data_IF_731106402882
#
_entry.id   IF_731106402882
#
_cell.length_a   1.000
_cell.length_b   1.000
_cell.length_c   1.000
_cell.angle_alpha   90.00
_cell.angle_beta   90.00
_cell.angle_gamma   90.00
#
_symmetry.space_group_name_H-M   'P 1'
#
loop_
_entity.id
_entity.type
_entity.pdbx_description
1 polymer ?
#
# COMPACT_ATOMS: atom_id res chain seq x y z
N UNK A 1 -4.33 32.06 -8.06
CA UNK A 1 -4.28 31.29 -7.21
C UNK A 1 -5.11 30.11 -8.41
N UNK A 2 -4.23 29.30 -9.24
CA UNK A 2 -5.03 28.18 -9.59
C UNK A 2 -5.81 27.54 -8.55
N UNK A 3 -6.97 26.66 -8.56
CA UNK A 3 -7.57 26.27 -8.12
C UNK A 3 -7.26 24.92 -7.57
N UNK A 4 -6.70 24.47 -6.30
CA UNK A 4 -6.66 23.50 -5.91
C UNK A 4 -7.42 22.51 -6.46
N UNK A 5 -6.61 21.09 -7.38
CA UNK A 5 -7.34 20.30 -7.98
C UNK A 5 -7.74 19.39 -6.73
N UNK A 6 -9.30 19.12 -6.61
CA UNK A 6 -9.92 18.14 -5.47
C UNK A 6 -9.95 16.80 -5.81
N UNK A 7 -9.85 16.15 -5.33
CA UNK A 7 -10.42 14.43 -5.42
C UNK A 7 -11.19 14.07 -4.20
N UNK A 8 -12.55 14.27 -4.74
CA UNK A 8 -14.04 13.68 -3.98
C UNK A 8 -13.95 12.48 -3.56
N UNK A 9 -13.53 12.14 -2.50
CA UNK A 9 -13.94 10.78 -1.98
C UNK A 9 -15.59 9.85 -2.40
N UNK A 10 -16.54 11.02 -2.31
CA UNK A 10 -17.88 10.58 -2.02
C UNK A 10 -18.00 9.67 -1.51
N UNK A 11 -17.69 10.00 -0.07
CA UNK A 11 -18.39 8.91 1.16
C UNK A 11 -19.70 8.28 0.67
N UNK A 12 -20.13 9.31 0.96
CA UNK A 12 -21.80 9.09 0.77
C UNK A 12 -22.84 8.70 -0.57
N UNK A 13 -21.79 7.76 -1.10
CA UNK A 13 -21.98 6.89 -2.04
C UNK A 13 -22.14 5.68 -1.33
N UNK A 14 -21.28 5.36 -0.26
CA UNK A 14 -21.12 4.12 0.51
C UNK A 14 -22.73 3.42 0.59
N UNK A 15 -23.23 4.42 1.63
CA UNK A 15 -25.08 4.20 1.91
C UNK A 15 -25.61 3.54 0.72
N UNK A 16 -25.51 4.00 -0.58
CA UNK A 16 -26.62 3.66 -1.85
C UNK A 16 -26.20 1.69 -2.11
N UNK A 17 -24.56 1.96 -2.11
CA UNK A 17 -24.24 0.85 -2.30
C UNK A 17 -24.56 -0.43 -1.23
N UNK A 18 -24.45 0.46 0.22
CA UNK A 18 -24.58 -0.74 1.07
C UNK A 18 -26.65 -0.82 0.82
N UNK A 19 -27.28 -0.01 0.87
CA UNK A 19 -28.67 -0.36 0.65
C UNK A 19 -28.67 -1.41 -0.76
N UNK A 20 -28.52 -1.03 -1.84
CA UNK A 20 -28.05 -1.96 -3.11
C UNK A 20 -27.63 -3.45 -2.79
N UNK A 21 -26.65 -3.87 -2.02
CA UNK A 21 -26.10 -5.01 -1.75
C UNK A 21 -27.21 -5.47 -0.53
N UNK A 22 -27.44 -4.69 0.17
CA UNK A 22 -28.22 -5.52 1.15
C UNK A 22 -30.07 -5.74 0.69
N UNK A 23 -30.53 -5.14 -0.04
CA UNK A 23 -31.61 -5.38 -0.89
C UNK A 23 -31.81 -6.76 -1.62
N UNK A 24 -30.75 -6.75 -2.41
CA UNK A 24 -30.15 -8.19 -3.01
C UNK A 24 -30.16 -9.13 -1.93
N UNK A 25 -29.33 -8.95 -0.40
CA UNK A 25 -29.50 -10.13 0.19
C UNK A 25 -31.00 -10.44 1.49
N UNK A 26 -31.24 -9.84 1.43
CA UNK A 26 -33.06 -9.31 2.35
C UNK A 26 -34.00 -10.72 1.41
N UNK A 27 -33.87 -10.86 0.03
CA UNK A 27 -34.86 -11.41 -0.40
C UNK A 27 -34.65 -13.10 -0.21
N UNK A 28 -33.49 -13.40 0.24
CA UNK A 28 -32.91 -15.42 0.46
C UNK A 28 -33.16 -15.04 2.31
N UNK A 29 -33.93 -14.51 2.87
CA UNK A 29 -33.60 -14.70 4.66
C UNK A 29 -34.94 -15.89 5.21
N UNK A 30 -33.91 -16.33 6.08
CA UNK A 30 -34.74 -17.47 7.46
C UNK A 30 -34.52 -17.23 8.21
N UNK A 31 -34.69 -17.23 9.34
CA UNK A 31 -34.29 -17.19 10.77
C UNK A 31 -33.70 -18.39 11.13
N UNK A 32 -32.66 -18.34 11.96
CA UNK A 32 -32.07 -19.96 12.25
C UNK A 32 -30.65 -19.45 13.58
N UNK A 33 -30.82 -19.56 14.66
CA UNK A 33 -29.73 -19.76 15.52
C UNK A 33 -29.04 -20.61 15.44
N UNK A 34 -28.03 -21.24 14.31
CA UNK A 34 -27.49 -22.26 14.83
C UNK A 34 -25.87 -21.92 15.20
N UNK A 35 -24.61 -22.88 15.29
CA UNK A 35 -23.63 -22.92 15.97
C UNK A 35 -22.70 -22.24 15.06
N UNK A 36 -23.06 -22.42 14.01
CA UNK A 36 -22.19 -21.77 12.87
C UNK A 36 -22.82 -20.79 12.25
N UNK A 37 -23.64 -20.22 12.63
CA UNK A 37 -24.36 -18.67 12.25
C UNK A 37 -23.77 -17.65 13.43
N UNK A 38 -24.11 -18.36 14.65
CA UNK A 38 -22.96 -17.58 15.81
C UNK A 38 -21.57 -17.18 15.43
N UNK A 39 -20.85 -18.45 15.28
CA UNK A 39 -19.77 -18.27 14.55
C UNK A 39 -19.38 -17.62 13.45
N UNK A 40 -20.12 -17.50 12.44
CA UNK A 40 -19.62 -16.41 11.34
C UNK A 40 -20.56 -14.99 11.83
N UNK A 41 -21.14 -14.75 12.81
CA UNK A 41 -21.09 -13.55 13.46
C UNK A 41 -20.43 -13.01 14.23
N UNK A 42 -19.92 -13.87 15.04
CA UNK A 42 -18.59 -13.36 16.07
C UNK A 42 -17.25 -13.57 15.20
N UNK A 43 -17.02 -14.12 14.37
CA UNK A 43 -16.19 -13.49 13.57
C UNK A 43 -16.09 -12.08 12.39
N UNK A 44 -17.23 -12.04 11.73
CA UNK A 44 -17.77 -10.56 11.58
C UNK A 44 -17.48 -9.50 12.57
N UNK A 45 -18.21 -9.13 13.62
CA UNK A 45 -18.09 -8.54 14.69
C UNK A 45 -16.43 -8.38 14.92
N UNK A 46 -15.83 -9.28 15.43
CA UNK A 46 -15.17 -9.17 16.11
C UNK A 46 -13.15 -8.83 15.17
N UNK A 47 -13.64 -9.64 13.89
CA UNK A 47 -12.31 -9.00 13.12
C UNK A 47 -12.64 -8.40 11.74
N UNK A 48 -13.64 -8.45 10.42
CA UNK A 48 -13.97 -8.14 9.89
C UNK A 48 -14.43 -6.27 10.30
N UNK A 49 -15.38 -6.28 11.06
CA UNK A 49 -16.22 -4.88 11.50
C UNK A 49 -14.97 -4.01 12.09
N UNK A 50 -13.74 -4.40 12.89
CA UNK A 50 -12.74 -3.42 13.58
C UNK A 50 -12.17 -2.71 12.22
N UNK A 51 -11.38 -4.19 10.87
CA UNK A 51 -10.56 -3.48 10.13
C UNK A 51 -11.58 -2.56 9.03
N UNK A 52 -12.81 -2.72 9.25
CA UNK A 52 -13.47 -1.84 8.39
C UNK A 52 -13.37 -0.36 8.87
N UNK A 53 -13.82 -0.58 10.42
CA UNK A 53 -13.74 0.59 10.80
C UNK A 53 -11.95 1.43 10.87
N UNK A 54 -11.11 1.03 10.42
CA UNK A 54 -9.88 1.96 10.43
C UNK A 54 -9.98 2.06 8.89
N UNK A 55 -10.86 1.64 8.02
CA UNK A 55 -10.56 1.97 6.57
C UNK A 55 -12.22 3.76 6.93
N UNK A 56 -13.34 3.33 7.59
CA UNK A 56 -14.46 4.14 7.07
C UNK A 56 -13.17 5.15 8.16
N UNK A 57 -12.79 5.32 9.29
CA UNK A 57 -12.23 6.46 9.90
C UNK A 57 -11.18 7.43 9.33
N UNK A 58 -10.78 6.65 8.31
CA UNK A 58 -9.83 7.17 7.23
C UNK A 58 -10.35 8.35 5.93
N UNK A 59 -11.45 7.80 5.79
CA UNK A 59 -12.25 8.68 5.22
C UNK A 59 -13.09 9.87 5.71
N UNK A 60 -12.88 9.91 6.97
CA UNK A 60 -13.66 10.76 7.79
C UNK A 60 -13.11 12.90 7.46
N UNK A 61 -11.84 12.12 7.14
CA UNK A 61 -10.70 13.26 6.84
C UNK A 61 -11.24 14.40 5.77
N UNK A 62 -12.72 13.36 4.97
CA UNK A 62 -13.03 14.05 3.77
C UNK A 62 -12.04 14.18 2.50
N UNK A 63 -12.36 14.83 1.40
CA UNK A 63 -11.97 15.18 0.53
C UNK A 63 -10.82 15.31 0.20
N UNK A 64 -9.82 14.85 -0.43
CA UNK A 64 -8.26 15.75 -0.50
C UNK A 64 -8.05 16.54 -1.89
N UNK A 65 -7.23 17.25 -0.95
CA UNK A 65 -6.81 18.56 -1.33
C UNK A 65 -5.57 18.59 -2.17
N UNK A 66 -5.34 18.32 -2.75
CA UNK A 66 -4.20 18.23 -4.05
C UNK A 66 -3.51 19.51 -3.61
N UNK A 67 -1.84 19.27 -2.62
CA UNK A 67 -0.98 20.29 -2.29
C UNK A 67 -0.86 21.64 -2.93
N UNK A 68 -0.52 22.62 -1.84
CA UNK A 68 -0.44 23.60 -2.66
C UNK A 68 0.86 23.82 -3.72
N UNK A 69 1.12 25.40 -4.25
CA UNK A 69 2.40 26.02 -4.86
C UNK A 69 3.36 26.60 -3.86
N UNK A 70 4.02 26.50 -2.98
CA UNK A 70 4.92 26.87 -2.40
C UNK A 70 6.67 26.17 -2.78
N UNK A 71 7.52 26.57 -3.16
CA UNK A 71 9.47 25.87 -2.91
C UNK A 71 9.29 25.75 -1.45
N UNK A 72 10.12 24.74 -1.00
CA UNK A 72 10.31 24.58 0.17
C UNK A 72 12.02 25.20 -0.08
N UNK A 73 12.50 25.89 1.08
CA UNK A 73 14.37 25.74 1.08
C UNK A 73 14.83 24.77 1.91
N UNK A 74 14.09 23.26 1.98
CA UNK A 74 14.68 22.33 2.69
C UNK A 74 15.62 21.68 2.15
N UNK A 75 16.61 20.89 2.19
CA UNK A 75 17.28 19.89 1.38
C UNK A 75 16.21 18.59 1.39
N UNK A 76 15.91 18.32 0.21
CA UNK A 76 15.54 17.09 -0.23
C UNK A 76 16.17 16.01 -0.73
N UNK A 77 16.52 15.14 -0.32
CA UNK A 77 17.44 13.86 -0.86
C UNK A 77 16.12 12.68 -1.58
N UNK A 78 16.22 12.52 -2.75
CA UNK A 78 14.91 11.49 -3.28
C UNK A 78 15.98 10.18 -3.24
N UNK A 79 15.87 9.13 -2.52
CA UNK A 79 16.78 8.03 -2.51
C UNK A 79 15.86 7.05 -3.23
N UNK A 80 16.26 6.68 -4.50
CA UNK A 80 15.94 5.32 -5.26
C UNK A 80 16.81 3.89 -5.12
N UNK A 81 16.33 2.97 -4.65
CA UNK A 81 17.34 1.94 -4.38
C UNK A 81 16.48 1.00 -5.41
N UNK A 82 17.43 0.81 -5.62
CA UNK A 82 17.34 -0.56 -7.22
C UNK A 82 18.33 -1.74 -7.27
N UNK A 83 17.97 -3.07 -7.75
CA UNK A 83 18.50 -4.04 -7.87
C UNK A 83 19.30 -3.86 -9.37
N UNK A 84 18.84 -2.64 -10.37
CA UNK A 84 19.37 -2.37 -11.35
C UNK A 84 19.34 -3.66 -12.43
N UNK A 85 18.83 -4.73 -12.65
CA UNK A 85 18.18 -5.54 -13.64
C UNK A 85 18.36 -5.47 -14.52
N UNK A 86 18.30 -5.55 -15.60
CA UNK A 86 18.14 -5.07 -17.39
C UNK A 86 16.93 -5.06 -17.29
N UNK A 87 16.16 -5.76 -17.17
CA UNK A 87 14.67 -5.47 -17.41
C UNK A 87 14.01 -4.39 -16.90
N UNK A 88 14.49 -4.11 -15.58
CA UNK A 88 13.75 -2.73 -14.52
C UNK A 88 14.19 -1.52 -15.25
N UNK A 89 15.02 -1.36 -15.80
CA UNK A 89 15.77 0.09 -16.31
C UNK A 89 14.96 1.15 -17.10
N UNK A 90 14.12 0.12 -18.01
CA UNK A 90 13.16 1.43 -18.20
C UNK A 90 12.24 1.81 -17.60
N UNK A 91 12.01 1.16 -16.46
CA UNK A 91 10.78 1.88 -15.15
C UNK A 91 11.51 2.42 -14.38
N UNK A 92 13.34 2.33 -14.10
CA UNK A 92 13.75 3.19 -13.59
C UNK A 92 14.22 4.42 -13.85
N UNK A 93 14.39 4.27 -15.38
CA UNK A 93 14.83 5.62 -16.21
C UNK A 93 13.93 6.37 -16.13
N UNK A 94 12.38 6.09 -16.64
CA UNK A 94 11.18 6.78 -16.65
C UNK A 94 10.79 7.24 -15.08
N UNK A 95 11.58 6.85 -13.81
CA UNK A 95 11.14 7.31 -12.70
C UNK A 95 12.46 8.51 -12.27
N UNK A 96 13.19 8.31 -12.69
CA UNK A 96 14.24 9.26 -12.51
C UNK A 96 13.99 10.47 -13.70
N UNK A 97 13.79 10.34 -14.37
CA UNK A 97 13.08 11.55 -15.76
C UNK A 97 12.05 11.85 -15.01
N UNK A 98 11.05 11.57 -14.53
CA UNK A 98 9.94 11.64 -13.79
C UNK A 98 10.73 12.79 -12.50
N UNK A 99 11.34 12.63 -11.76
CA UNK A 99 11.86 13.48 -10.99
C UNK A 99 12.85 14.25 -11.52
N UNK A 100 13.02 14.67 -12.18
CA UNK A 100 14.59 15.16 -12.65
C UNK A 100 13.62 16.71 -13.55
N UNK A 101 12.10 16.29 -14.12
CA UNK A 101 11.07 16.67 -14.36
C UNK A 101 10.52 17.92 -13.36
N UNK A 102 10.12 16.63 -12.48
CA UNK A 102 9.22 17.79 -11.45
C UNK A 102 9.49 18.36 -10.12
N UNK A 103 10.88 17.68 -9.57
CA UNK A 103 11.43 18.15 -8.53
C UNK A 103 11.93 20.12 -8.46
N UNK A 104 12.31 20.47 -9.92
CA UNK A 104 12.83 21.87 -9.90
C UNK A 104 11.64 23.19 -9.43
N UNK A 105 10.08 22.17 -9.64
CA UNK A 105 9.59 23.17 -9.36
C UNK A 105 8.82 24.03 -8.09
N UNK A 106 9.23 22.78 -7.19
CA UNK A 106 9.02 23.51 -5.65
C UNK A 106 10.54 22.88 -4.69
N UNK A 107 11.51 22.01 -5.51
CA UNK A 107 12.57 21.75 -4.35
C UNK A 107 13.93 22.73 -4.95
N UNK A 108 13.98 23.21 -4.01
CA UNK A 108 15.10 24.72 -4.71
C UNK A 108 16.37 23.25 -4.56
N UNK A 109 17.04 23.19 -3.05
CA UNK A 109 17.82 22.13 -2.70
C UNK A 109 17.17 21.26 -2.35
N UNK A 110 18.14 20.36 -3.60
CA UNK A 110 17.32 18.57 -4.03
C UNK A 110 18.25 17.91 -4.91
N UNK A 111 18.61 16.59 -4.93
CA UNK A 111 19.58 15.33 -5.42
C UNK A 111 18.37 14.02 -5.54
N UNK A 112 18.78 12.93 -6.16
CA UNK A 112 18.79 11.75 -6.43
C UNK A 112 19.98 10.92 -5.74
N UNK A 113 19.83 10.38 -4.73
CA UNK A 113 20.31 9.24 -4.10
C UNK A 113 20.04 7.92 -5.07
N UNK A 114 20.47 7.58 -5.80
CA UNK A 114 20.85 5.93 -6.62
C UNK A 114 21.90 5.30 -5.95
N UNK A 115 21.02 4.26 -4.84
CA UNK A 115 21.43 3.59 -4.19
C UNK A 115 20.96 1.93 -5.45
N UNK A 116 22.30 1.26 -5.15
CA UNK A 116 22.22 0.15 -6.03
C UNK A 116 23.72 -1.12 -5.40
N UNK A 117 23.92 -1.87 -5.77
CA UNK A 117 24.69 -3.33 -5.44
C UNK A 117 25.50 -3.43 -6.22
N UNK A 118 26.95 -3.22 -6.04
CA UNK A 118 28.47 -3.36 -6.81
C UNK A 118 28.20 -4.25 -7.78
N UNK A 119 27.69 -5.19 -7.84
CA UNK A 119 27.41 -6.57 -9.12
C UNK A 119 26.20 -6.33 -10.09
N UNK A 120 25.55 -5.08 -9.49
CA UNK A 120 24.35 -4.68 -10.55
C UNK A 120 24.57 -4.74 -11.76
N UNK A 121 24.09 -5.97 -12.73
CA UNK A 121 24.17 -5.69 -14.25
C UNK A 121 23.83 -4.65 -15.10
N UNK A 122 22.96 -3.69 -14.08
CA UNK A 122 22.56 -2.61 -15.09
C UNK A 122 23.30 -1.17 -14.85
N UNK A 123 24.26 -1.86 -13.53
CA UNK A 123 25.29 -0.53 -13.08
C UNK A 123 25.77 0.11 -14.57
N UNK A 124 26.62 -0.38 -15.21
CA UNK A 124 27.14 0.19 -15.85
C UNK A 124 26.57 1.19 -17.03
N UNK A 125 25.08 0.30 -17.18
CA UNK A 125 24.41 1.44 -18.85
C UNK A 125 24.13 2.24 -17.77
N UNK A 126 23.32 2.58 -16.37
CA UNK A 126 23.15 3.76 -15.56
C UNK A 126 23.87 4.82 -15.59
N UNK A 127 25.13 4.37 -15.06
CA UNK A 127 26.08 5.18 -15.25
C UNK A 127 26.76 6.09 -16.58
N UNK A 128 26.73 5.21 -17.06
CA UNK A 128 26.99 5.92 -18.89
C UNK A 128 25.75 6.71 -19.31
N UNK A 129 24.61 6.23 -19.01
CA UNK A 129 23.23 7.04 -19.36
C UNK A 129 23.19 8.17 -18.66
N UNK A 130 23.35 8.46 -17.37
CA UNK A 130 23.41 9.54 -16.82
C UNK A 130 24.67 10.80 -16.64
N UNK A 131 25.54 9.81 -17.14
CA UNK A 131 27.26 10.43 -16.86
C UNK A 131 26.87 12.44 -16.92
N UNK A 132 27.18 13.06 -16.06
CA UNK A 132 27.04 14.37 -15.91
C UNK A 132 25.95 15.11 -15.84
N UNK A 133 25.13 14.22 -15.16
CA UNK A 133 23.65 14.73 -14.16
C UNK A 133 24.02 14.68 -13.34
N UNK A 134 24.58 16.19 -12.61
CA UNK A 134 24.93 16.52 -11.42
C UNK A 134 24.11 16.68 -10.10
N UNK A 135 22.76 16.22 -10.66
CA UNK A 135 21.46 15.73 -9.36
C UNK A 135 21.61 14.42 -9.38
N UNK A 136 22.22 13.86 -10.06
CA UNK A 136 22.07 12.00 -9.77
C UNK A 136 23.62 11.78 -8.72
N UNK A 137 23.60 11.56 -7.58
CA UNK A 137 24.48 10.98 -6.58
C UNK A 137 24.39 9.53 -6.78
N UNK A 138 25.52 8.60 -7.05
CA UNK A 138 25.70 7.18 -6.69
C UNK A 138 25.68 6.45 -5.53
N UNK A 139 25.19 6.15 -5.06
CA UNK A 139 25.50 5.28 -3.87
C UNK A 139 25.27 3.53 -3.81
N UNK A 140 26.92 3.43 -4.51
CA UNK A 140 27.37 1.88 -4.70
C UNK A 140 27.46 1.06 -3.21
N UNK A 141 26.72 -0.11 -3.19
CA UNK A 141 26.72 -0.96 -1.72
C UNK A 141 27.65 -2.06 -2.03
N UNK A 142 28.98 -1.77 -1.59
CA UNK A 142 30.30 -2.99 -1.72
C UNK A 142 29.55 -4.13 -1.46
N UNK A 143 29.95 -4.97 -2.11
CA UNK A 143 29.36 -6.54 -1.95
C UNK A 143 29.91 -7.10 -0.28
N UNK A 144 30.77 -6.86 0.34
CA UNK A 144 31.13 -7.37 1.72
C UNK A 144 31.34 -6.56 2.58
N UNK A 145 29.96 -5.04 2.56
CA UNK A 145 29.35 -4.59 3.37
C UNK A 145 27.56 -5.30 3.97
N UNK A 146 28.03 -4.99 5.17
CA UNK A 146 26.78 -6.17 6.32
C UNK A 146 26.69 -5.24 7.37
N UNK A 147 25.22 -4.83 7.51
CA UNK A 147 24.51 -4.51 8.58
C UNK A 147 25.15 -5.20 9.82
N UNK A 148 25.01 -4.78 11.11
CA UNK A 148 25.30 -5.62 12.65
C UNK A 148 24.44 -6.00 12.71
N UNK A 149 23.33 -6.17 12.51
CA UNK A 149 22.08 -6.74 12.43
C UNK A 149 21.69 -8.48 11.68
N UNK A 150 22.97 -7.55 10.47
CA UNK A 150 22.64 -8.89 9.25
C UNK A 150 21.28 -8.85 8.25
N UNK A 151 20.87 -7.28 8.24
CA UNK A 151 19.84 -7.33 7.10
C UNK A 151 20.32 -7.89 5.99
N UNK A 152 18.95 -7.90 5.05
CA UNK A 152 19.23 -7.98 3.90
C UNK A 152 18.25 -7.56 3.00
N UNK A 153 18.74 -7.45 1.62
CA UNK A 153 17.87 -6.51 0.49
C UNK A 153 17.89 -5.29 0.13
N UNK A 154 16.53 -4.84 0.85
CA UNK A 154 16.37 -3.51 0.13
C UNK A 154 17.18 -2.25 1.33
N UNK A 155 16.71 -3.57 2.68
CA UNK A 155 16.85 -2.81 4.03
C UNK A 155 18.13 -2.55 4.20
N UNK A 156 19.21 -3.45 3.62
CA UNK A 156 20.93 -3.21 3.17
C UNK A 156 21.32 -2.29 3.06
N UNK A 157 20.64 -1.94 1.69
CA UNK A 157 21.14 -0.71 1.17
C UNK A 157 20.45 0.54 1.73
N UNK A 158 19.34 0.40 2.50
CA UNK A 158 19.51 1.87 3.01
C UNK A 158 20.10 2.03 4.21
N UNK A 159 20.45 1.00 4.78
CA UNK A 159 21.57 1.29 5.78
C UNK A 159 22.82 1.45 5.29
N UNK A 160 22.95 1.24 4.42
CA UNK A 160 24.58 1.65 3.75
C UNK A 160 24.16 3.18 3.02
N UNK A 161 22.96 3.20 2.47
CA UNK A 161 23.10 4.38 2.33
C UNK A 161 23.04 5.96 3.60
N UNK A 162 22.23 5.26 4.83
CA UNK A 162 22.45 6.45 5.53
C UNK A 162 23.81 6.61 6.42
N UNK A 163 24.61 5.24 6.34
CA UNK A 163 25.75 5.48 7.02
C UNK A 163 26.91 6.14 6.22
N UNK A 164 26.78 6.29 4.46
CA UNK A 164 27.09 7.08 3.70
C UNK A 164 26.73 8.61 3.90
N UNK A 165 25.81 9.11 3.90
CA UNK A 165 25.22 9.95 4.30
C UNK A 165 25.99 11.04 5.62
N UNK A 166 26.11 10.11 6.55
CA UNK A 166 27.00 10.14 7.67
C UNK A 166 26.56 11.65 8.75
N UNK A 167 25.06 12.14 8.15
CA UNK A 167 24.36 13.72 8.49
C UNK A 167 23.23 13.11 9.00
N UNK A 168 22.97 13.70 10.27
CA UNK A 168 21.56 13.99 10.84
C UNK A 168 21.12 15.09 11.15
N UNK A 169 20.81 16.06 9.88
CA UNK A 169 20.07 17.47 10.01
C UNK A 169 18.76 17.44 10.04
N UNK A 170 18.35 18.15 10.50
CA UNK A 170 16.63 18.43 10.55
C UNK A 170 16.51 19.45 9.35
N UNK A 171 16.90 20.01 8.65
CA UNK A 171 16.59 20.74 7.67
C UNK A 171 16.66 19.80 6.41
N UNK A 172 17.46 18.48 6.81
CA UNK A 172 17.30 17.72 5.16
C UNK A 172 16.19 16.34 5.43
N UNK A 173 15.61 15.98 4.43
CA UNK A 173 14.68 15.37 4.41
C UNK A 173 14.99 14.31 3.20
N UNK A 174 14.68 12.83 3.42
CA UNK A 174 14.45 11.56 2.70
C UNK A 174 13.09 11.13 2.14
N UNK A 175 13.53 10.84 0.98
CA UNK A 175 12.26 10.50 -0.03
C UNK A 175 12.94 9.36 -0.54
N UNK A 176 11.81 7.96 0.19
CA UNK A 176 12.17 7.17 -0.61
C UNK A 176 11.01 6.82 -1.44
N UNK A 177 11.63 6.09 -2.34
CA UNK A 177 10.92 5.86 -3.89
C UNK A 177 11.78 5.24 -4.77
N UNK A 178 10.55 3.95 -5.09
CA UNK A 178 10.95 2.88 -5.72
C UNK A 178 10.84 3.05 -7.14
N UNK A 179 11.95 1.91 -7.69
CA UNK A 179 12.23 2.27 -8.70
C UNK A 179 11.20 2.41 -9.98
N UNK A 180 10.43 1.79 -9.53
CA UNK A 180 8.71 2.01 -10.75
C UNK A 180 7.82 3.07 -10.57
N UNK A 181 8.47 3.73 -9.82
CA UNK A 181 7.34 4.69 -8.77
C UNK A 181 7.80 5.94 -9.93
N UNK A 182 7.04 6.44 -10.60
CA UNK A 182 7.09 8.05 -10.76
C UNK A 182 6.09 9.36 -10.25
N UNK A 183 7.07 10.03 -9.54
CA UNK A 183 6.81 11.08 -9.05
C UNK A 183 5.31 12.54 -10.00
N UNK A 184 4.68 12.87 -9.74
CA UNK A 184 4.24 13.96 -10.21
C UNK A 184 4.21 15.24 -10.07
N UNK A 185 3.90 16.16 -10.39
CA UNK A 185 3.89 18.03 -10.04
C UNK A 185 3.44 17.59 -8.60
N UNK A 186 2.09 17.32 -8.31
CA UNK A 186 1.47 17.04 -7.17
C UNK A 186 2.44 16.10 -6.20
N UNK A 187 2.97 15.18 -6.29
CA UNK A 187 3.62 14.71 -5.38
C UNK A 187 4.80 15.65 -4.97
N UNK A 188 5.46 16.21 -5.59
CA UNK A 188 6.82 17.03 -5.44
C UNK A 188 6.15 18.54 -4.60
N UNK A 189 4.84 18.68 -4.97
CA UNK A 189 3.94 19.71 -4.20
C UNK A 189 3.95 19.70 -2.45
N UNK A 190 3.73 18.21 -2.44
CA UNK A 190 3.04 17.98 -1.54
C UNK A 190 4.26 17.59 -0.30
N UNK A 191 5.58 16.98 -1.10
CA UNK A 191 6.87 16.99 -0.12
C UNK A 191 7.27 17.86 0.21
N UNK A 192 7.79 19.32 -0.78
CA UNK A 192 7.73 20.28 0.21
C UNK A 192 6.55 21.12 1.03
N UNK A 193 5.18 21.06 0.48
CA UNK A 193 4.32 21.44 1.92
C UNK A 193 4.90 20.76 3.41
N UNK A 194 5.19 19.56 3.29
CA UNK A 194 5.58 18.58 4.22
C UNK A 194 7.38 19.20 4.69
N UNK A 195 7.64 19.09 4.17
CA UNK A 195 8.82 19.98 4.91
C UNK A 195 9.18 21.15 5.01
N UNK A 196 8.21 22.21 4.81
CA UNK A 196 7.97 23.23 5.46
C UNK A 196 7.35 23.28 6.52
N UNK A 197 6.14 22.30 6.68
CA UNK A 197 5.82 21.83 8.09
C UNK A 197 6.45 21.13 9.14
N UNK A 198 7.38 20.93 8.80
CA UNK A 198 8.50 20.20 9.61
C UNK A 198 8.35 18.95 10.33
N UNK A 199 7.23 17.81 9.14
CA UNK A 199 7.16 16.70 9.48
C UNK A 199 8.13 15.78 9.89
N UNK A 200 8.14 15.00 10.86
CA UNK A 200 8.38 13.84 11.06
C UNK A 200 8.78 12.78 10.04
N UNK A 201 7.93 12.29 9.50
CA UNK A 201 7.44 10.89 8.78
C UNK A 201 6.37 11.11 7.89
N UNK A 202 6.10 10.75 6.41
CA UNK A 202 4.63 11.22 5.79
C UNK A 202 4.54 10.20 5.00
N UNK A 203 3.14 9.59 4.81
CA UNK A 203 3.08 8.69 3.50
C UNK A 203 2.30 9.14 2.47
N UNK A 204 2.04 9.15 1.20
CA UNK A 204 0.99 9.75 0.88
C UNK A 204 0.49 8.24 0.13
N UNK A 205 -0.19 8.96 -1.25
CA UNK A 205 -1.42 7.49 -1.84
C UNK A 205 -0.23 6.96 -3.20
N UNK A 206 -0.11 5.97 -3.47
CA UNK A 206 -0.11 5.14 -4.76
C UNK A 206 -1.23 5.04 -5.50
N UNK A 207 -0.83 5.18 -7.01
CA UNK A 207 -1.93 5.23 -7.82
C UNK A 207 -1.57 4.34 -8.59
N UNK A 208 -2.36 3.33 -9.24
CA UNK A 208 -1.63 2.63 -10.62
C UNK A 208 -2.38 2.43 -12.14
N UNK A 209 -2.23 3.64 -13.11
CA UNK A 209 -2.73 4.02 -13.61
C UNK A 209 -2.27 3.34 -15.15
N UNK A 210 -3.61 2.98 -15.55
CA UNK A 210 -3.69 2.13 -16.81
C UNK A 210 -2.54 1.98 -18.28
N UNK A 211 -2.10 3.10 -18.41
CA UNK A 211 -0.31 3.66 -18.89
C UNK A 211 0.73 2.25 -18.66
N UNK A 212 0.85 2.53 -17.19
CA UNK A 212 1.85 1.94 -16.36
C UNK A 212 1.74 0.59 -16.11
N UNK A 213 0.11 0.01 -15.81
CA UNK A 213 -0.31 -1.24 -16.06
C UNK A 213 -0.92 -1.77 -16.78
N UNK A 214 -0.58 -2.67 -17.24
CA UNK A 214 -0.15 -3.63 -18.74
C UNK A 214 -1.70 -4.63 -18.44
N UNK A 215 -1.59 -5.37 -17.39
CA UNK A 215 -2.26 -6.79 -16.99
C UNK A 215 -3.68 -6.11 -16.21
N UNK A 216 -4.88 -6.44 -16.87
CA UNK A 216 -6.23 -5.73 -16.22
C UNK A 216 -6.23 -6.77 -15.24
N UNK A 217 -6.34 -7.76 -14.90
CA UNK A 217 -6.99 -8.07 -13.40
C UNK A 217 -5.80 -8.11 -12.05
N UNK A 218 -4.49 -7.70 -11.93
CA UNK A 218 -3.35 -7.01 -11.75
C UNK A 218 -3.73 -5.38 -11.23
N UNK A 219 -4.03 -4.81 -12.21
CA UNK A 219 -4.37 -3.39 -11.74
C UNK A 219 -6.23 -3.59 -11.63
N UNK A 220 -6.83 -4.05 -11.17
CA UNK A 220 -8.18 -4.23 -11.06
C UNK A 220 -7.55 -4.81 -9.19
N UNK A 221 -6.67 -6.01 -8.96
CA UNK A 221 -6.44 -6.09 -7.74
C UNK A 221 -5.54 -4.78 -7.19
N UNK A 222 -4.75 -4.08 -7.79
CA UNK A 222 -4.04 -3.25 -6.93
C UNK A 222 -4.72 -1.81 -6.67
N UNK A 223 -6.25 -1.81 -7.28
CA UNK A 223 -7.07 -0.94 -7.02
C UNK A 223 -7.49 -0.71 -5.38
N UNK A 224 -7.25 -1.61 -4.70
CA UNK A 224 -7.55 -1.77 -3.38
C UNK A 224 -6.43 -1.31 -2.66
N UNK A 225 -5.32 -1.14 -3.08
CA UNK A 225 -3.79 0.07 -2.23
C UNK A 225 -4.41 0.96 -2.00
N UNK A 226 -4.91 1.55 -3.86
CA UNK A 226 -5.32 3.23 -3.43
C UNK A 226 -6.28 3.30 -2.52
N UNK A 227 -7.43 2.77 -2.29
CA UNK A 227 -8.58 2.50 -1.63
C UNK A 227 -8.15 2.45 -0.19
N UNK A 228 -7.28 1.20 -0.11
CA UNK A 228 -6.85 1.17 1.79
C UNK A 228 -5.72 2.45 2.18
N UNK A 229 -5.23 3.07 1.43
CA UNK A 229 -4.34 4.72 1.29
C UNK A 229 -5.41 5.73 1.72
N UNK A 230 -6.43 5.91 1.32
CA UNK A 230 -7.78 6.80 1.86
C UNK A 230 -8.19 6.42 3.08
N UNK A 231 -8.35 4.59 3.22
CA UNK A 231 -8.42 4.23 4.48
C UNK A 231 -7.99 3.86 5.37
N UNK A 232 -7.21 2.72 5.95
CA UNK A 232 -6.40 2.79 7.29
C UNK A 232 -4.95 3.45 6.93
N UNK A 233 -4.58 3.14 5.90
CA UNK A 233 -3.04 4.20 6.12
C UNK A 233 -3.33 5.72 6.49
N UNK A 234 -4.41 6.42 5.97
CA UNK A 234 -4.91 7.74 6.07
C UNK A 234 -5.12 8.05 7.58
N UNK A 235 -6.09 7.00 8.28
CA UNK A 235 -6.12 6.82 9.67
C UNK A 235 -4.89 6.95 10.03
N UNK A 236 -4.31 6.30 10.18
CA UNK A 236 -2.76 5.76 11.13
C UNK A 236 -2.27 6.92 10.97
N UNK A 237 -1.44 7.46 9.50
CA UNK A 237 -0.52 8.12 9.72
C UNK A 237 -1.48 9.68 9.53
N UNK A 238 -2.33 10.53 9.39
CA UNK A 238 -3.21 11.40 9.13
C UNK A 238 -4.49 11.56 10.74
N UNK A 239 -4.87 10.74 10.53
CA UNK A 239 -5.97 10.94 11.94
C UNK A 239 -5.24 10.74 13.31
N UNK A 240 -4.36 9.53 13.53
CA UNK A 240 -3.73 9.06 14.77
C UNK A 240 -2.23 9.76 14.43
N UNK A 241 -1.92 10.01 13.59
CA UNK A 241 -0.32 10.38 12.92
C UNK A 241 1.06 9.51 13.37
N UNK A 242 0.67 8.00 13.37
CA UNK A 242 1.00 6.79 14.43
C UNK A 242 1.16 6.27 13.19
N UNK A 243 1.69 5.23 12.82
CA UNK A 243 1.48 4.61 11.68
C UNK A 243 1.83 3.13 12.13
N UNK A 244 0.79 2.93 12.82
CA UNK A 244 0.62 1.45 13.65
C UNK A 244 0.51 0.12 12.88
N UNK A 245 -0.27 0.09 12.18
CA UNK A 245 -0.10 -1.06 10.64
C UNK A 245 0.77 -1.28 9.79
N UNK A 246 2.29 -0.17 9.69
CA UNK A 246 2.96 -0.10 8.81
C UNK A 246 2.97 0.97 8.03
N UNK A 247 3.53 1.28 7.20
CA UNK A 247 3.94 2.34 5.83
C UNK A 247 3.64 1.01 4.49
N UNK A 248 3.89 2.22 3.82
CA UNK A 248 4.63 1.19 2.41
C UNK A 248 5.84 1.74 2.25
N UNK A 249 7.08 1.21 1.25
CA UNK A 249 8.19 1.23 1.42
C UNK A 249 8.31 2.63 -0.15
N UNK A 250 7.74 2.45 -0.82
CA UNK A 250 7.25 3.61 -1.58
C UNK A 250 6.48 5.43 -1.65
N UNK A 251 7.06 6.32 -1.85
CA UNK A 251 6.15 7.17 -1.33
C UNK A 251 6.37 7.84 0.33
N UNK A 252 7.34 7.59 0.38
CA UNK A 252 7.24 7.97 2.38
C UNK A 252 8.78 9.12 2.15
N UNK A 253 8.04 9.81 2.80
CA UNK A 253 8.76 11.27 3.32
C UNK A 253 9.33 10.43 4.89
N UNK A 254 11.22 11.26 5.55
CA UNK A 254 11.34 11.09 6.71
C UNK A 254 12.48 12.01 6.57
N UNK A 255 11.98 12.71 7.80
CA UNK A 255 13.51 14.13 8.41
C UNK A 255 14.63 12.93 8.50
N UNK A 256 15.82 13.39 8.18
CA UNK A 256 17.29 12.63 8.16
C UNK A 256 17.51 12.95 9.45
N UNK A 257 17.54 13.48 10.83
CA UNK A 257 17.69 13.24 12.07
C UNK A 257 17.06 11.88 12.42
N UNK A 258 15.64 12.10 12.44
CA UNK A 258 14.72 10.84 12.46
C UNK A 258 15.25 9.32 11.60
N UNK A 259 15.45 9.44 10.52
CA UNK A 259 15.76 8.03 9.86
C UNK A 259 17.32 7.49 10.19
N UNK A 260 17.83 8.79 10.87
CA UNK A 260 19.17 8.26 11.71
C UNK A 260 19.20 7.92 12.36
N UNK A 261 17.83 7.84 13.95
CA UNK A 261 17.97 7.51 15.07
C UNK A 261 17.29 6.23 15.18
N UNK A 262 16.73 5.89 13.88
CA UNK A 262 15.46 4.48 14.06
C UNK A 262 16.43 3.35 12.99
N UNK A 263 17.02 3.95 12.00
CA UNK A 263 18.14 2.87 10.80
C UNK A 263 17.40 2.13 10.55
N UNK A 264 17.92 1.29 9.78
CA UNK A 264 17.09 0.49 8.55
C UNK A 264 17.82 -1.13 9.14
N UNK A 265 18.73 -1.29 10.43
CA UNK A 265 18.80 -2.46 10.45
C UNK A 265 18.31 -3.53 11.35
N UNK A 266 16.99 -4.14 10.82
CA UNK A 266 16.16 -4.88 11.15
C UNK A 266 15.82 -5.98 11.18
N UNK A 267 17.78 -6.48 10.98
CA UNK A 267 18.16 -7.84 10.87
C UNK A 267 16.74 -8.62 9.81
N UNK A 268 16.70 -10.19 9.83
CA UNK A 268 15.78 -10.72 9.20
C UNK A 268 14.37 -10.20 8.77
N UNK A 269 14.12 -9.56 7.84
CA UNK A 269 12.52 -8.69 7.57
C UNK A 269 12.56 -8.81 6.14
N UNK A 270 11.28 -8.99 5.48
CA UNK A 270 10.89 -9.05 4.32
C UNK A 270 9.96 -7.47 4.07
N UNK A 271 9.47 -6.92 5.41
CA UNK A 271 8.84 -5.37 5.35
C UNK A 271 9.25 -4.73 6.01
N UNK A 272 10.56 -4.07 5.30
CA UNK A 272 11.55 -3.15 6.42
C UNK A 272 10.71 -1.81 6.63
N UNK A 273 10.26 -1.47 5.70
CA UNK A 273 9.10 -0.13 5.25
C UNK A 273 8.36 -0.41 6.80
N UNK A 274 7.59 -1.29 6.76
CA UNK A 274 6.52 -1.75 8.19
C UNK A 274 7.32 -1.56 9.37
N UNK A 275 8.76 -2.68 9.42
CA UNK A 275 9.07 -2.56 10.46
C UNK A 275 9.98 -0.91 11.04
N UNK A 276 10.16 -0.02 10.26
CA UNK A 276 10.49 0.94 10.17
C UNK A 276 8.98 1.96 10.54
N UNK A 277 8.29 1.83 10.10
CA UNK A 277 7.16 2.76 10.36
C UNK A 277 6.43 2.18 11.95
N UNK A 278 6.90 1.17 12.51
CA UNK A 278 6.27 0.75 13.64
C UNK A 278 7.08 1.34 15.03
N UNK A 279 8.70 1.24 14.68
CA UNK A 279 9.79 1.49 15.55
C UNK A 279 9.44 3.31 15.48
N UNK A 280 9.02 3.55 14.43
CA UNK A 280 8.97 5.66 14.33
C UNK A 280 7.28 5.35 15.17
N UNK A 281 6.19 4.61 15.32
CA UNK A 281 5.40 5.22 16.04
C UNK A 281 5.70 4.51 17.41
N UNK A 282 6.27 3.77 17.79
CA UNK A 282 7.31 3.78 19.21
C UNK A 282 7.89 4.84 19.73
N UNK A 283 8.70 5.20 19.12
CA UNK A 283 9.43 6.63 19.60
C UNK A 283 8.98 7.99 19.61
N UNK A 284 8.17 8.25 18.32
CA UNK A 284 7.20 9.44 17.79
C UNK A 284 6.05 9.65 17.68
N UNK A 285 5.31 8.83 18.48
CA UNK A 285 3.40 8.50 18.85
C UNK A 285 3.04 10.20 18.05
N UNK A 286 2.25 10.82 17.37
CA UNK A 286 1.06 11.58 16.79
C UNK A 286 1.97 12.58 16.13
N UNK A 287 3.43 12.00 15.55
CA UNK A 287 4.26 12.48 14.65
C UNK A 287 4.53 12.87 13.31
N UNK A 288 3.45 11.84 12.64
CA UNK A 288 3.34 11.32 11.12
C UNK A 288 2.27 12.52 10.84
N UNK A 289 2.30 12.32 9.03
CA UNK A 289 1.41 13.01 8.37
C UNK A 289 1.40 12.00 7.04
N UNK A 290 -0.30 12.40 6.42
CA UNK A 290 -0.28 11.97 5.36
C UNK A 290 -0.32 12.52 4.23
N UNK A 291 0.20 12.78 3.47
CA UNK A 291 0.62 13.37 1.84
C UNK A 291 -0.14 13.27 1.39
N UNK A 292 -0.86 14.47 0.48
CA UNK A 292 -2.15 14.25 -0.16
C UNK A 292 -1.61 14.04 -1.86
N UNK A 293 -0.36 13.53 -1.97
CA UNK A 293 0.41 13.15 -2.94
C UNK A 293 0.61 12.31 -3.90
N UNK A 294 0.00 12.34 -5.22
CA UNK A 294 -0.25 11.09 -5.55
C UNK A 294 1.06 10.59 -6.19
N UNK A 295 1.46 9.20 -6.11
CA UNK A 295 2.62 8.45 -6.81
C UNK A 295 2.14 7.50 -8.00
N UNK A 296 2.59 7.33 -9.47
CA UNK A 296 2.33 6.50 -10.25
C UNK A 296 3.43 4.68 -10.53
N UNK A 297 2.65 3.99 -9.53
CA UNK A 297 3.19 2.91 -9.46
C UNK A 297 2.99 1.91 -10.93
N UNK A 298 3.53 0.57 -10.79
CA UNK A 298 2.99 -0.33 -11.89
C UNK A 298 2.58 -1.63 -11.30
N UNK A 299 1.47 -1.85 -11.49
CA UNK A 299 1.07 -3.57 -10.81
C UNK A 299 2.03 -4.71 -11.60
N UNK A 300 1.56 -5.48 -10.81
CA UNK A 300 2.72 -6.84 -11.05
C UNK A 300 2.05 -7.22 -12.71
N UNK A 301 3.23 -7.98 -13.38
CA UNK A 301 2.93 -7.98 -14.71
C UNK A 301 2.07 -9.42 -15.62
N UNK A 302 1.86 -10.13 -13.81
CA UNK A 302 0.93 -11.45 -14.24
C UNK A 302 0.41 -11.91 -13.04
N UNK A 303 -0.65 -12.10 -12.20
CA UNK A 303 -1.45 -13.16 -11.21
C UNK A 303 -0.15 -13.67 -10.59
N UNK A 304 0.50 -14.60 -11.26
CA UNK A 304 1.69 -15.36 -10.74
C UNK A 304 2.61 -14.21 -9.98
N UNK A 305 2.99 -13.19 -10.22
CA UNK A 305 4.00 -11.95 -10.29
C UNK A 305 2.87 -11.35 -8.73
N UNK A 306 1.83 -11.19 -9.11
CA UNK A 306 0.58 -10.49 -7.44
C UNK A 306 0.74 -11.67 -6.73
N UNK A 307 0.48 -13.04 -6.66
CA UNK A 307 0.57 -14.12 -6.01
C UNK A 307 1.58 -13.84 -5.25
N UNK A 308 2.88 -14.26 -5.55
CA UNK A 308 4.38 -13.71 -5.08
C UNK A 308 4.17 -12.31 -4.39
N UNK A 309 3.83 -11.79 -4.95
CA UNK A 309 4.12 -10.11 -3.80
C UNK A 309 3.42 -10.57 -2.48
N UNK A 310 2.05 -10.88 -2.84
CA UNK A 310 1.30 -11.01 -1.81
C UNK A 310 1.74 -11.93 -0.97
N UNK A 311 2.43 -13.23 -1.32
CA UNK A 311 2.66 -14.28 -0.04
C UNK A 311 4.35 -13.35 0.58
N UNK A 312 5.40 -12.89 0.05
CA UNK A 312 6.07 -11.84 0.89
C UNK A 312 5.38 -10.89 1.93
N UNK A 313 4.76 -10.13 1.33
CA UNK A 313 3.97 -9.37 2.10
C UNK A 313 2.95 -10.22 3.41
N UNK A 314 2.66 -11.05 3.73
CA UNK A 314 1.81 -11.79 4.19
C UNK A 314 3.06 -12.73 5.72
N UNK A 315 4.01 -12.93 4.50
CA UNK A 315 4.79 -13.66 5.28
C UNK A 315 5.68 -12.68 6.04
N UNK A 316 5.85 -11.49 5.96
CA UNK A 316 6.45 -10.61 6.52
C UNK A 316 6.01 -9.87 7.77
N UNK A 317 4.60 -9.73 7.28
CA UNK A 317 3.63 -8.89 8.18
C UNK A 317 3.30 -9.80 9.45
N UNK A 318 3.49 -11.80 9.22
CA UNK A 318 3.36 -12.30 10.14
C UNK A 318 5.26 -12.59 11.23
N UNK A 319 5.84 -11.75 10.60
CA UNK A 319 7.20 -12.27 11.13
C UNK A 319 6.82 -11.05 12.06
N UNK A 320 6.56 -9.77 11.67
CA UNK A 320 6.32 -8.61 12.48
C UNK A 320 5.94 -8.97 13.47
N UNK A 321 4.44 -9.83 13.18
CA UNK A 321 3.85 -10.48 15.16
C UNK A 321 4.21 -11.22 15.92
N UNK A 322 5.41 -11.51 15.32
CA UNK A 322 6.28 -12.33 16.63
C UNK A 322 7.27 -11.70 16.84
N UNK A 323 7.68 -10.34 16.67
CA UNK A 323 8.59 -9.72 17.02
C UNK A 323 7.90 -8.79 18.31
N UNK A 324 8.71 -7.77 19.04
CA UNK A 324 8.70 -7.11 20.31
C UNK A 324 8.59 -5.73 20.17
N UNK A 325 6.93 -5.29 19.50
CA UNK A 325 6.76 -4.69 19.01
C UNK A 325 5.97 -3.60 20.26
N UNK A 326 5.24 -2.68 19.79
CA UNK A 326 3.82 -2.25 20.62
C UNK A 326 2.57 -2.88 20.28
N UNK A 327 2.39 -3.29 21.21
CA UNK A 327 0.72 -3.83 21.53
C UNK A 327 -0.49 -3.43 20.68
N UNK A 328 -0.63 -1.43 20.77
CA UNK A 328 -1.17 -1.14 19.81
C UNK A 328 -1.29 -1.75 18.27
N UNK A 329 0.35 -1.64 17.79
CA UNK A 329 0.83 -2.20 16.68
C UNK A 329 0.77 -3.68 16.19
N UNK A 330 0.77 -4.52 17.83
CA UNK A 330 0.62 -6.10 17.52
C UNK A 330 -1.28 -5.77 17.12
N UNK A 331 -2.44 -5.71 17.71
CA UNK A 331 -3.63 -5.29 17.70
C UNK A 331 -4.19 -5.07 16.58
N UNK A 332 -3.59 -3.76 16.07
CA UNK A 332 -3.91 -3.31 14.51
C UNK A 332 -3.66 -3.74 13.08
N UNK A 333 -2.36 -4.42 13.09
CA UNK A 333 -1.55 -5.21 12.37
C UNK A 333 -2.87 -6.77 12.29
N UNK A 334 -3.04 -7.37 13.48
CA UNK A 334 -3.83 -8.38 13.99
C UNK A 334 -5.75 -8.42 13.24
N UNK A 335 -5.72 -7.08 13.42
CA UNK A 335 -7.23 -6.79 13.16
C UNK A 335 -7.34 -6.64 11.56
N UNK A 336 -6.26 -5.96 10.95
CA UNK A 336 -6.18 -5.87 9.77
C UNK A 336 -5.50 -7.07 8.70
N UNK A 337 -4.52 -7.52 9.37
CA UNK A 337 -3.90 -9.10 8.74
C UNK A 337 -4.85 -10.31 8.67
N UNK A 338 -5.53 -10.71 9.93
CA UNK A 338 -6.42 -11.79 9.95
C UNK A 338 -7.28 -11.61 8.99
N UNK A 339 -7.92 -11.04 8.45
CA UNK A 339 -9.05 -10.41 7.44
C UNK A 339 -8.51 -10.71 6.18
N UNK A 340 -7.59 -10.47 5.75
CA UNK A 340 -6.76 -10.56 4.50
C UNK A 340 -6.36 -12.01 4.44
N UNK A 341 -5.64 -12.98 5.12
CA UNK A 341 -5.39 -14.21 5.29
C UNK A 341 -6.65 -15.06 4.97
N UNK A 342 -7.72 -14.58 5.97
CA UNK A 342 -9.17 -15.66 6.02
C UNK A 342 -10.00 -14.93 4.67
N UNK A 343 -9.29 -14.36 3.68
CA UNK A 343 -9.98 -13.50 2.50
C UNK A 343 -11.23 -14.51 1.78
N UNK A 344 -10.69 -16.04 1.88
CA UNK A 344 -11.77 -16.88 1.09
C UNK A 344 -12.89 -16.81 2.19
N UNK A 345 -12.78 -17.08 3.39
CA UNK A 345 -13.70 -16.67 4.15
C UNK A 345 -14.74 -15.54 4.14
N UNK A 346 -13.79 -14.41 4.41
CA UNK A 346 -14.51 -13.37 3.96
C UNK A 346 -15.46 -13.28 2.49
N UNK A 347 -15.45 -13.75 1.42
CA UNK A 347 -16.09 -13.79 0.73
C UNK A 347 -17.47 -14.96 0.83
N UNK A 348 -18.75 -13.83 0.80
CA UNK A 348 -19.97 -14.26 1.32
C UNK A 348 -20.01 -15.08 0.50
N UNK A 349 -19.91 -15.17 -0.74
CA UNK A 349 -20.36 -16.03 -2.10
C UNK A 349 -20.18 -17.28 -1.93
N UNK A 350 -18.60 -17.42 -1.19
CA UNK A 350 -17.75 -18.87 -1.11
C UNK A 350 -18.59 -19.38 0.30
N UNK A 351 -18.92 -18.53 1.36
CA UNK A 351 -19.29 -18.81 2.60
C UNK A 351 -21.26 -19.67 2.07
N UNK A 352 -21.89 -18.92 1.30
CA UNK A 352 -23.15 -19.86 1.10
C UNK A 352 -22.67 -20.68 0.34
N UNK A 353 -21.84 -20.51 -0.78
CA UNK A 353 -21.75 -22.21 -1.37
C UNK A 353 -21.63 -23.04 -0.70
N UNK A 354 -20.27 -22.91 0.27
CA UNK A 354 -19.71 -23.99 1.24
C UNK A 354 -21.15 -24.25 1.74
N UNK A 355 -21.73 -23.31 2.67
CA UNK A 355 -22.85 -23.96 3.52
C UNK A 355 -24.01 -25.26 2.44
N UNK A 356 -23.91 -24.37 1.46
CA UNK A 356 -25.16 -25.38 0.65
C UNK A 356 -24.67 -26.60 0.30
N UNK A 357 -23.37 -26.94 0.22
CA UNK A 357 -22.50 -27.94 -0.44
C UNK A 357 -22.80 -29.13 1.18
N UNK A 358 -22.26 -28.55 2.50
CA UNK A 358 -22.15 -29.16 3.76
C UNK A 358 -23.65 -29.81 3.39
N UNK A 359 -24.46 -28.98 3.08
CA UNK A 359 -25.64 -29.19 3.55
C UNK A 359 -26.53 -30.75 2.40
N UNK A 360 -25.92 -30.40 1.12
CA UNK A 360 -26.20 -31.63 0.52
C UNK A 360 -25.86 -32.76 0.90
N UNK A 361 -24.17 -32.75 1.60
CA UNK A 361 -23.58 -33.95 2.10
C UNK A 361 -24.12 -34.70 3.34
N UNK A 362 -25.28 -34.19 3.71
CA UNK A 362 -26.37 -34.62 4.93
C UNK A 362 -25.59 -33.95 6.49
N UNK A 363 -24.73 -32.71 6.10
CA UNK A 363 -25.03 -32.22 7.66
C UNK A 363 -25.90 -31.08 7.40
N UNK A 364 -27.09 -31.43 8.07
CA UNK A 364 -28.11 -30.56 8.35
C UNK A 364 -27.96 -29.38 9.22
N UNK A 365 -26.83 -29.00 9.94
CA UNK A 365 -26.33 -28.07 10.66
C UNK A 365 -25.82 -26.70 9.64
N UNK A 366 -25.54 -26.97 8.52
CA UNK A 366 -25.25 -25.87 7.28
C UNK A 366 -26.31 -25.72 6.61
N UNK A 367 -27.34 -25.50 6.37
CA UNK A 367 -28.39 -26.08 5.34
C UNK A 367 -28.50 -24.35 4.98
N UNK A 368 -28.67 -23.74 3.46
CA UNK A 368 -28.83 -22.25 3.32
C UNK A 368 -29.57 -21.34 4.11
N UNK A 369 -30.50 -21.47 5.14
CA UNK A 369 -31.51 -21.04 5.68
C UNK A 369 -30.71 -20.34 7.36
N UNK A 370 -29.59 -20.71 7.52
CA UNK A 370 -28.53 -20.68 8.67
C UNK A 370 -28.10 -19.61 9.07
N UNK A 371 -27.97 -18.51 7.76
CA UNK A 371 -27.22 -17.49 8.13
C UNK A 371 -28.22 -16.62 9.04
N UNK A 372 -27.80 -16.30 10.09
CA UNK A 372 -28.19 -15.34 10.94
C UNK A 372 -28.33 -13.53 10.35
N UNK A 373 -29.26 -13.11 11.05
CA UNK A 373 -29.93 -11.78 10.62
C UNK A 373 -28.22 -10.86 10.71
N UNK A 374 -27.80 -10.89 11.61
CA UNK A 374 -26.57 -9.82 12.83
C UNK A 374 -25.49 -10.18 11.63
N UNK A 375 -25.01 -11.98 10.76
CA UNK A 375 -23.92 -11.93 10.00
C UNK A 375 -24.54 -10.93 8.98
N UNK A 376 -25.49 -11.58 7.94
CA UNK A 376 -26.29 -10.98 7.08
C UNK A 376 -25.81 -9.29 6.55
N UNK A 377 -26.16 -8.63 7.54
CA UNK A 377 -26.02 -7.21 7.93
C UNK A 377 -24.71 -7.09 8.12
N UNK A 378 -23.90 -7.13 8.81
CA UNK A 378 -22.41 -7.12 9.02
C UNK A 378 -21.42 -7.99 7.24
N UNK A 379 -21.93 -8.43 7.41
CA UNK A 379 -20.91 -9.01 6.03
C UNK A 379 -21.79 -8.42 4.92
N UNK A 380 -22.73 -7.97 4.58
CA UNK A 380 -23.23 -6.59 3.63
C UNK A 380 -22.35 -5.25 3.73
N UNK A 381 -22.31 -4.94 4.91
CA UNK A 381 -21.85 -3.79 5.40
C UNK A 381 -20.25 -3.49 4.93
N UNK A 382 -19.83 -5.08 5.45
CA UNK A 382 -18.19 -5.35 4.94
C UNK A 382 -17.77 -5.18 3.65
N UNK A 383 -18.59 -6.24 2.78
CA UNK A 383 -19.07 -6.34 1.34
C UNK A 383 -19.20 -5.11 0.52
N UNK A 384 -19.84 -4.52 0.92
CA UNK A 384 -20.21 -3.21 0.32
C UNK A 384 -19.03 -2.31 0.52
N UNK A 385 -18.77 -1.92 1.74
CA UNK A 385 -17.37 -1.20 1.66
C UNK A 385 -16.38 -1.12 0.90
N UNK A 386 -16.37 -2.35 1.10
CA UNK A 386 -14.72 -2.98 0.35
C UNK A 386 -14.72 -2.85 -1.06
N UNK A 387 -16.50 -3.33 -1.67
CA UNK A 387 -16.22 -2.65 -3.24
C UNK A 387 -16.09 -0.74 -3.32
N UNK A 388 -16.91 -0.58 -2.12
CA UNK A 388 -16.50 0.97 -2.40
C UNK A 388 -14.58 1.51 -2.26
N UNK A 389 -14.34 0.74 -1.44
CA UNK A 389 -12.89 0.77 -1.45
C UNK A 389 -11.92 0.46 -3.19
N UNK A 390 -12.51 -0.40 -3.62
CA UNK A 390 -12.08 -0.75 -4.86
C UNK A 390 -12.86 0.05 -6.09
N UNK A 391 -13.75 0.16 -6.15
CA UNK A 391 -14.44 1.54 -6.93
C UNK A 391 -13.82 3.23 -6.45
N UNK A 392 -13.00 3.35 -5.41
CA UNK A 392 -12.70 4.71 -4.84
C UNK A 392 -11.21 4.92 -5.53
N UNK A 393 -10.21 3.31 -5.46
CA UNK A 393 -8.99 3.30 -5.70
C UNK A 393 -9.04 3.36 -7.37
N UNK A 394 -10.05 2.31 -8.24
CA UNK A 394 -9.96 2.72 -9.41
C UNK A 394 -10.74 3.69 -10.02
N UNK A 395 -11.72 4.57 -9.45
CA UNK A 395 -11.72 5.78 -10.34
C UNK A 395 -10.57 6.55 -10.23
N UNK A 396 -9.73 6.63 -8.60
CA UNK A 396 -8.75 7.29 -9.45
C UNK A 396 -7.45 6.91 -9.89
N UNK A 397 -7.21 5.90 -10.33
CA UNK A 397 -6.26 5.19 -11.18
C UNK A 397 -6.79 5.04 -12.48
N UNK A 398 -7.88 5.51 -13.14
CA UNK A 398 -8.98 6.15 -14.33
C UNK A 398 -8.82 7.63 -14.17
N UNK A 399 -7.74 8.30 -13.67
CA UNK A 399 -8.20 9.67 -13.82
C UNK A 399 -7.54 9.87 -14.89
N UNK A 400 -6.46 9.34 -15.12
CA UNK A 400 -5.49 9.72 -16.83
C UNK A 400 -5.92 8.58 -17.93
N UNK A 401 -7.02 7.88 -17.72
CA UNK A 401 -7.83 6.92 -18.38
C UNK A 401 -7.96 8.02 -19.41
N UNK A 402 -8.12 7.80 -20.92
CA UNK A 402 -8.67 9.04 -21.83
C UNK A 402 -10.00 8.43 -22.59
N UNK A 403 -9.53 6.56 -22.66
CA UNK A 403 -10.76 5.75 -23.36
C UNK A 403 -11.92 5.91 -22.39
N UNK A 404 -12.62 6.35 -22.96
CA UNK A 404 -14.38 6.37 -22.29
C UNK A 404 -14.91 4.96 -22.01
N UNK A 405 -14.84 3.96 -22.99
CA UNK A 405 -15.08 3.06 -23.05
C UNK A 405 -14.49 1.81 -21.96
N UNK A 406 -13.03 2.32 -22.25
CA UNK A 406 -11.78 1.20 -21.47
C UNK A 406 -12.14 1.92 -19.76
N UNK A 407 -12.92 3.30 -19.42
CA UNK A 407 -13.13 3.20 -18.29
C UNK A 407 -14.37 2.47 -18.01
N UNK A 408 -15.17 2.99 -18.53
CA UNK A 408 -16.23 2.00 -18.44
C UNK A 408 -16.66 0.72 -18.29
N UNK A 409 -15.66 -0.45 -19.52
CA UNK A 409 -15.47 -1.59 -18.80
C UNK A 409 -14.64 -1.93 -17.44
N UNK A 410 -13.82 -1.07 -17.13
CA UNK A 410 -13.26 -1.16 -15.82
C UNK A 410 -14.37 -1.32 -14.60
N UNK A 411 -15.05 -0.04 -14.68
CA UNK A 411 -15.55 -0.07 -13.35
C UNK A 411 -17.20 -0.53 -13.66
N UNK A 412 -17.78 -0.71 -14.80
CA UNK A 412 -18.66 -2.19 -15.00
C UNK A 412 -18.54 -3.47 -14.84
N UNK A 413 -17.43 -3.75 -14.94
CA UNK A 413 -16.60 -5.48 -14.35
C UNK A 413 -16.48 -5.77 -12.82
N UNK A 414 -16.54 -4.31 -12.38
CA UNK A 414 -15.89 -4.41 -11.03
C UNK A 414 -16.60 -5.46 -9.99
N UNK A 415 -17.85 -4.77 -10.21
CA UNK A 415 -18.77 -6.13 -9.26
C UNK A 415 -18.98 -7.70 -9.67
N UNK A 416 -18.35 -7.79 -10.52
CA UNK A 416 -18.85 -8.86 -10.87
C UNK A 416 -16.68 -9.97 -10.35
N UNK A 417 -15.51 -8.85 -10.81
CA UNK A 417 -15.07 -9.30 -10.30
C UNK A 417 -14.11 -9.55 -8.85
N UNK A 418 -15.01 -8.80 -8.26
CA UNK A 418 -14.53 -8.90 -6.85
C UNK A 418 -14.42 -10.09 -6.27
N UNK A 419 -15.33 -11.14 -6.02
CA UNK A 419 -15.16 -12.18 -5.43
C UNK A 419 -13.77 -12.89 -5.71
N UNK A 420 -13.47 -12.96 -7.36
CA UNK A 420 -12.19 -13.50 -8.15
C UNK A 420 -11.22 -12.70 -7.58
N UNK A 421 -10.91 -11.43 -7.55
CA UNK A 421 -10.40 -10.42 -6.68
C UNK A 421 -9.64 -10.71 -5.34
N UNK A 422 -10.68 -11.02 -4.38
CA UNK A 422 -10.41 -11.51 -3.53
C UNK A 422 -10.08 -12.78 -2.67
N UNK A 423 -10.06 -13.83 -3.95
CA UNK A 423 -9.77 -15.03 -4.02
C UNK A 423 -8.38 -15.14 -4.20
N UNK A 424 -7.61 -14.15 -5.45
CA UNK A 424 -5.99 -13.66 -5.68
C UNK A 424 -5.31 -13.37 -4.27
N UNK A 425 -6.22 -12.46 -3.69
CA UNK A 425 -5.32 -11.88 -1.91
C UNK A 425 -5.04 -12.97 -1.18
N UNK A 426 -6.35 -13.82 -0.93
CA UNK A 426 -5.89 -14.62 -0.50
C UNK A 426 -5.13 -15.96 -0.86
N UNK A 427 -5.31 -16.39 -2.19
CA UNK A 427 -4.14 -17.17 -2.50
C UNK A 427 -3.02 -16.73 -2.55
N UNK A 428 -2.46 -15.34 -1.91
CA UNK A 428 -1.37 -14.96 -1.71
C UNK A 428 -0.80 -15.10 -0.42
N UNK A 429 -1.86 -15.28 0.56
CA UNK A 429 -1.59 -15.41 2.08
C UNK A 429 -0.88 -17.02 1.89
N UNK A 430 -2.37 -17.78 1.59
CA UNK A 430 -1.96 -19.20 1.25
C UNK A 430 -0.66 -19.77 0.49
N UNK A 431 0.04 -19.03 -0.46
CA UNK A 431 1.30 -19.56 -0.83
C UNK A 431 2.37 -18.52 -0.28
N UNK A 432 1.90 -18.07 1.16
CA UNK A 432 3.13 -17.72 1.80
C UNK A 432 3.78 -18.51 2.57
N UNK A 433 3.60 -19.85 2.65
CA UNK A 433 4.04 -20.76 3.53
C UNK A 433 4.80 -21.83 2.91
N UNK A 434 4.63 -21.35 1.26
CA UNK A 434 5.76 -22.05 0.69
C UNK A 434 6.88 -21.36 -0.22
N UNK A 435 7.00 -19.70 0.59
CA UNK A 435 8.09 -19.08 0.07
C UNK A 435 8.98 -19.48 1.49
N UNK A 436 10.55 -19.67 1.01
CA UNK A 436 11.51 -19.32 2.03
C UNK A 436 12.03 -17.81 1.79
N UNK A 437 12.51 -17.12 1.07
CA UNK A 437 13.44 -16.31 0.43
C UNK A 437 12.78 -15.11 0.34
N UNK A 438 13.06 -14.01 0.14
CA UNK A 438 12.72 -12.71 -0.97
C UNK A 438 12.89 -12.77 -2.03
N UNK A 439 11.44 -12.88 -3.12
CA UNK A 439 11.40 -13.45 -4.33
C UNK A 439 10.52 -12.20 -5.13
N UNK A 440 11.89 -11.77 -6.12
CA UNK A 440 11.92 -10.66 -6.86
C UNK A 440 10.61 -10.91 -7.63
N UNK A 441 9.66 -9.90 -8.39
CA UNK A 441 8.27 -9.99 -8.84
C UNK A 441 9.15 -9.26 -10.28
N UNK A 442 8.05 -9.29 -11.37
CA UNK A 442 8.28 -8.71 -12.36
C UNK A 442 7.11 -7.93 -12.86
N UNK A 443 7.37 -6.32 -12.94
CA UNK A 443 6.47 -5.10 -13.18
C UNK A 443 6.84 -5.05 -14.62
N UNK A 444 5.59 -4.04 -15.40
CA UNK A 444 5.80 -3.70 -16.57
C UNK A 444 7.27 -2.63 -16.49
N UNK A 445 7.44 -2.59 -17.33
CA UNK A 445 8.52 -1.64 -17.52
C UNK A 445 7.59 -0.52 -19.06
#
# INVERSE_FOLDING_TARGET
>A
MKSKEIIRTRLWIWPLIFISVFLIVVWNIHPNPSLFGKFLTFMWCFLYLPALTFEVLGFTKGDLKLAGSHPTTKKVIIQITTIARKDILPALNRTIESVLKQAPEFLTDWRIDLVTEEKAEGLPLLQEKWKGEEKINFIIVPDNYQTKNWSKYKARAHQYALEKRGSADKNTYIYHLDEDSSVTRNTIASISEATEENVYLAQGILTFPTSLSKNFLTTMCDSMRTGNDLGCFRFFTGVLKSPFIGVHGEHLLVREDIENEIGWDFGNTLVEDAAFAIEFAKRYPGKSRFLNGLVRCASPSSVKDLIKQRARWFKGIGQLLTKKIPWQSKIAIFLKFTPWGLGIFGNVIFVYSLSILLFSLGNHSFYPSVISYPFMVLSTLCYSFVLYLYLTGLLINLREEKNPKKKFFYIASLPFLLPLLGFFEALGALYSFKIKDFVVIRKPC
#
